data_IF_342605347074
#
_entry.id   IF_342605347074
#
_cell.length_a   1.000
_cell.length_b   1.000
_cell.length_c   1.000
_cell.angle_alpha   90.00
_cell.angle_beta   90.00
_cell.angle_gamma   90.00
#
_symmetry.space_group_name_H-M   'P 1'
#
loop_
_entity.id
_entity.type
_entity.pdbx_description
1 polymer ?
#
# COMPACT_ATOMS: atom_id res chain seq x y z
N UNK A 1 48.36 10.02 -16.19
CA UNK A 1 47.15 9.35 -16.75
C UNK A 1 46.56 8.33 -15.83
N UNK A 2 45.11 8.68 -14.68
CA UNK A 2 45.00 7.88 -14.37
C UNK A 2 43.18 8.02 -14.17
N UNK A 3 42.30 7.21 -15.08
CA UNK A 3 41.19 7.32 -15.65
C UNK A 3 40.31 6.95 -13.77
N UNK A 4 40.19 7.77 -13.37
CA UNK A 4 39.32 7.22 -12.04
C UNK A 4 37.94 7.50 -12.78
N UNK A 5 37.72 5.94 -13.11
CA UNK A 5 36.34 5.60 -13.59
C UNK A 5 35.41 5.04 -12.05
N UNK A 6 35.15 5.55 -11.63
CA UNK A 6 33.94 5.49 -10.93
C UNK A 6 32.55 6.34 -10.23
N UNK A 7 31.65 4.91 -11.64
CA UNK A 7 30.65 5.37 -11.79
C UNK A 7 29.67 6.39 -11.18
N UNK A 8 29.30 7.20 -12.06
CA UNK A 8 28.78 8.43 -12.74
C UNK A 8 27.06 8.04 -12.28
N UNK A 9 26.76 6.66 -12.80
CA UNK A 9 25.50 5.83 -13.03
C UNK A 9 24.66 5.85 -11.35
N UNK A 10 25.29 5.53 -10.57
CA UNK A 10 25.09 5.38 -9.38
C UNK A 10 24.63 6.65 -8.41
N UNK A 11 25.53 7.85 -8.54
CA UNK A 11 25.11 9.06 -8.41
C UNK A 11 23.70 9.82 -9.11
N UNK A 12 23.45 9.60 -10.27
CA UNK A 12 21.82 9.83 -10.29
C UNK A 12 20.98 9.30 -10.28
N UNK A 13 21.23 7.84 -10.18
CA UNK A 13 20.15 6.84 -9.66
C UNK A 13 19.77 7.14 -7.54
N UNK A 14 20.76 7.83 -6.91
CA UNK A 14 20.87 7.73 -5.72
C UNK A 14 20.29 9.40 -5.65
N UNK A 15 20.46 10.60 -6.75
CA UNK A 15 20.02 11.78 -6.80
C UNK A 15 17.96 11.97 -6.84
N UNK A 16 18.17 10.78 -8.41
CA UNK A 16 16.76 10.43 -8.44
C UNK A 16 16.00 10.25 -7.42
N UNK A 17 16.33 8.96 -6.79
CA UNK A 17 15.55 8.44 -5.58
C UNK A 17 15.57 9.75 -4.07
N UNK A 18 16.38 10.68 -4.37
CA UNK A 18 16.04 11.91 -3.24
C UNK A 18 15.26 12.61 -3.97
N UNK A 19 15.12 12.97 -5.00
CA UNK A 19 14.12 14.04 -5.84
C UNK A 19 12.81 13.10 -5.39
N UNK A 20 12.40 11.91 -5.70
CA UNK A 20 11.41 11.32 -5.31
C UNK A 20 10.71 11.34 -4.14
N UNK A 21 11.50 11.36 -2.87
CA UNK A 21 11.67 11.41 -1.54
C UNK A 21 10.84 12.45 -1.22
N UNK A 22 11.85 13.75 -1.19
CA UNK A 22 11.36 15.37 -1.35
C UNK A 22 10.25 15.96 -1.60
N UNK A 23 9.99 15.61 -3.29
CA UNK A 23 8.51 15.44 -3.39
C UNK A 23 7.27 14.60 -2.75
N UNK A 24 7.69 13.67 -2.36
CA UNK A 24 6.55 12.89 -1.47
C UNK A 24 6.50 13.91 -0.14
N UNK A 25 7.84 14.36 0.80
CA UNK A 25 7.82 15.06 1.89
C UNK A 25 6.95 16.65 1.64
N UNK A 26 7.00 16.98 0.51
CA UNK A 26 6.10 17.99 0.08
C UNK A 26 4.70 18.06 0.13
N UNK A 27 4.46 16.61 -0.28
CA UNK A 27 2.96 16.09 -0.74
C UNK A 27 2.55 15.88 0.88
N UNK A 28 3.15 15.29 1.48
CA UNK A 28 2.76 14.70 2.83
C UNK A 28 2.29 16.29 4.00
N UNK A 29 3.06 17.48 3.41
CA UNK A 29 3.62 18.60 4.24
C UNK A 29 2.24 19.44 3.68
N UNK A 30 2.08 19.00 2.42
CA UNK A 30 0.50 20.16 2.31
C UNK A 30 -0.69 19.55 2.69
N UNK A 31 -0.92 18.35 2.54
CA UNK A 31 -1.67 17.39 2.86
C UNK A 31 -2.01 17.56 4.77
N UNK A 32 -1.05 17.64 5.60
CA UNK A 32 -1.16 18.19 6.84
C UNK A 32 -1.40 19.48 6.93
N UNK A 33 -1.32 20.36 6.16
CA UNK A 33 -1.64 21.42 5.93
C UNK A 33 -3.04 21.90 5.68
N UNK A 34 -3.50 20.84 4.98
CA UNK A 34 -4.95 20.67 4.46
C UNK A 34 -5.26 19.39 4.92
N UNK A 35 -5.62 19.40 5.97
CA UNK A 35 -6.84 18.38 6.10
C UNK A 35 -8.46 18.35 5.51
N UNK A 36 -8.08 16.61 4.75
CA UNK A 36 -9.55 16.54 4.89
C UNK A 36 -10.39 15.82 5.38
N UNK A 37 -11.49 15.29 5.47
CA UNK A 37 -12.06 14.29 6.29
C UNK A 37 -11.34 12.92 6.27
N UNK A 38 -11.41 12.30 7.68
CA UNK A 38 -10.83 11.48 8.04
C UNK A 38 -10.23 10.35 7.07
N UNK A 39 -11.20 9.46 6.30
CA UNK A 39 -11.32 8.78 5.68
C UNK A 39 -10.28 9.06 4.14
N UNK A 40 -10.41 10.20 3.51
CA UNK A 40 -10.06 11.29 2.34
C UNK A 40 -8.57 11.39 2.74
N UNK A 41 -8.24 11.73 3.65
CA UNK A 41 -7.10 12.00 4.19
C UNK A 41 -6.04 11.10 4.71
N UNK A 42 -6.86 9.82 4.95
CA UNK A 42 -6.15 8.33 5.20
C UNK A 42 -5.56 7.88 4.23
N UNK A 43 -7.23 7.81 2.74
CA UNK A 43 -5.90 7.53 1.75
C UNK A 43 -5.37 8.38 0.84
N UNK A 44 -5.70 9.60 0.74
CA UNK A 44 -4.59 10.44 0.23
C UNK A 44 -3.23 9.97 1.15
N UNK A 45 -3.02 9.71 1.85
CA UNK A 45 -1.60 9.80 2.42
C UNK A 45 -1.08 8.32 2.39
N UNK A 46 -1.95 7.16 2.44
CA UNK A 46 -1.69 6.06 2.20
C UNK A 46 -1.32 5.78 0.48
N UNK A 47 -1.79 6.45 -0.37
CA UNK A 47 -1.33 6.77 -1.77
C UNK A 47 0.16 7.69 -2.00
N UNK A 48 0.29 8.68 -1.13
CA UNK A 48 1.27 9.09 -1.20
C UNK A 48 2.48 8.19 -0.94
N UNK A 49 2.05 7.68 0.19
CA UNK A 49 3.45 6.67 0.63
C UNK A 49 3.60 5.47 -0.17
N UNK A 50 2.79 4.54 -0.86
CA UNK A 50 2.64 3.75 -2.00
C UNK A 50 3.46 4.08 -2.87
N UNK A 51 2.89 5.19 -3.51
CA UNK A 51 3.59 5.79 -4.80
C UNK A 51 4.74 5.99 -4.33
N UNK A 52 5.27 6.84 -3.36
CA UNK A 52 6.89 6.92 -3.44
C UNK A 52 7.38 5.80 -3.29
N UNK A 53 6.86 4.47 -2.42
CA UNK A 53 7.69 3.42 -2.08
C UNK A 53 8.07 2.66 -3.63
N UNK A 54 7.03 2.98 -4.78
CA UNK A 54 6.88 2.08 -6.26
C UNK A 54 7.64 3.13 -6.73
N UNK A 55 7.97 4.34 -6.61
CA UNK A 55 8.77 5.50 -7.15
C UNK A 55 10.26 4.97 -7.06
N UNK A 56 10.53 4.79 -5.89
CA UNK A 56 12.10 4.74 -5.45
C UNK A 56 12.79 3.15 -5.26
N UNK A 57 11.61 2.35 -5.63
CA UNK A 57 12.21 1.01 -5.69
C UNK A 57 13.38 0.59 -6.28
N UNK A 58 13.17 0.76 -7.85
CA UNK A 58 14.39 0.56 -8.70
C UNK A 58 15.28 1.31 -8.75
N UNK A 59 15.46 2.55 -7.43
CA UNK A 59 16.60 3.10 -7.27
C UNK A 59 17.28 2.94 -6.13
N UNK A 60 16.82 1.80 -5.23
CA UNK A 60 17.49 1.40 -4.01
C UNK A 60 18.31 -0.07 -3.98
N UNK A 61 19.26 0.14 -2.62
CA UNK A 61 20.41 -1.05 -3.43
C UNK A 61 19.72 -2.38 -3.34
N UNK A 62 19.81 -3.26 -3.85
CA UNK A 62 19.04 -4.82 -3.59
C UNK A 62 18.81 -5.15 -2.23
N UNK A 63 19.22 -5.26 -1.47
CA UNK A 63 18.99 -5.32 0.32
C UNK A 63 17.75 -4.54 0.42
N UNK A 64 17.71 -3.52 0.31
CA UNK A 64 16.26 -2.53 0.33
C UNK A 64 15.47 -2.74 -0.18
N UNK A 65 15.60 -3.13 -1.92
CA UNK A 65 15.05 -3.76 -2.41
C UNK A 65 13.78 -4.91 -2.02
N UNK A 66 14.28 -5.64 -1.66
CA UNK A 66 14.07 -6.85 -1.03
C UNK A 66 12.57 -6.65 -0.01
N UNK A 67 13.22 -5.71 1.30
CA UNK A 67 12.33 -5.61 1.81
C UNK A 67 11.22 -4.12 1.54
N UNK A 68 11.32 -3.35 0.01
CA UNK A 68 10.22 -2.80 -0.21
C UNK A 68 9.44 -3.06 -0.94
N UNK A 69 9.82 -4.32 -1.56
CA UNK A 69 8.92 -5.26 -2.29
C UNK A 69 7.89 -5.84 -1.11
N UNK A 70 8.58 -6.54 -0.05
CA UNK A 70 7.66 -7.25 0.89
C UNK A 70 6.38 -6.42 1.34
N UNK A 71 6.81 -4.96 1.83
CA UNK A 71 5.78 -4.32 2.23
C UNK A 71 4.52 -3.94 1.01
N UNK A 72 5.04 -3.40 -0.66
CA UNK A 72 4.37 -3.37 -0.92
C UNK A 72 3.40 -4.55 -2.06
N UNK A 73 3.54 -6.19 -1.55
CA UNK A 73 2.88 -6.85 -1.71
C UNK A 73 2.11 -7.06 -0.33
N UNK A 74 2.43 -7.12 1.15
CA UNK A 74 1.86 -7.06 2.01
C UNK A 74 0.95 -5.96 2.43
N UNK A 75 0.69 -4.85 1.27
CA UNK A 75 -0.11 -3.40 1.43
C UNK A 75 -1.37 -4.38 0.44
N UNK A 76 -0.49 -4.84 -0.75
CA UNK A 76 -1.89 -5.29 -1.49
C UNK A 76 -2.54 -6.21 -1.11
N UNK A 77 -1.84 -7.17 -0.43
CA UNK A 77 -2.73 -8.13 0.58
C UNK A 77 -3.59 -7.37 1.09
N UNK A 78 -3.56 -6.36 2.52
CA UNK A 78 -4.08 -5.88 2.86
C UNK A 78 -5.47 -4.77 2.53
N UNK A 79 -4.92 -4.70 1.59
CA UNK A 79 -6.21 -3.65 0.65
C UNK A 79 -7.03 -4.76 -0.23
N UNK A 80 -6.78 -5.95 0.04
CA UNK A 80 -7.16 -6.44 -1.10
C UNK A 80 -9.21 -6.67 -0.81
N UNK A 81 -9.65 -6.38 -1.40
CA UNK A 81 -11.35 -6.45 -1.21
C UNK A 81 -11.95 -7.55 -0.64
N UNK A 82 -11.08 -8.78 -0.49
CA UNK A 82 -11.27 -10.09 -0.15
C UNK A 82 -11.18 -10.64 1.14
N UNK A 83 -9.94 -10.13 1.98
CA UNK A 83 -10.05 -9.88 3.56
C UNK A 83 -11.60 -9.44 4.06
N UNK A 84 -11.77 -8.71 3.56
CA UNK A 84 -13.41 -8.14 4.59
C UNK A 84 -14.66 -8.61 3.90
N UNK A 85 -14.42 -8.95 2.94
CA UNK A 85 -15.74 -10.46 2.14
C UNK A 85 -16.24 -11.34 3.01
N UNK A 86 -15.21 -12.49 2.94
CA UNK A 86 -15.50 -13.44 3.94
C UNK A 86 -15.38 -13.42 5.06
N UNK A 87 -14.93 -12.51 5.51
CA UNK A 87 -15.67 -12.12 6.81
C UNK A 87 -17.29 -11.71 7.00
N UNK A 88 -17.53 -10.88 6.31
CA UNK A 88 -19.25 -10.68 6.14
C UNK A 88 -20.54 -11.96 5.60
N UNK A 89 -19.49 -12.46 4.57
CA UNK A 89 -20.15 -13.73 4.19
C UNK A 89 -20.33 -14.58 4.80
N UNK A 90 -19.11 -14.92 5.93
CA UNK A 90 -19.21 -16.08 7.02
C UNK A 90 -20.62 -15.40 8.49
N UNK A 91 -20.33 -14.38 8.68
CA UNK A 91 -21.09 -13.54 9.76
C UNK A 91 -22.59 -13.97 8.96
N UNK A 92 -22.74 -13.32 7.91
CA UNK A 92 -24.49 -13.73 7.30
C UNK A 92 -24.86 -14.87 7.28
N UNK A 93 -23.93 -16.05 7.11
CA UNK A 93 -24.17 -17.40 7.06
C UNK A 93 -24.82 -17.68 8.58
N UNK A 94 -23.40 -17.07 9.41
CA UNK A 94 -24.14 -17.55 10.92
C UNK A 94 -25.38 -16.82 11.18
N UNK A 95 -25.27 -15.72 11.08
CA UNK A 95 -26.58 -14.96 11.27
C UNK A 95 -27.77 -15.43 10.77
N UNK A 96 -27.92 -15.80 9.53
CA UNK A 96 -28.92 -16.68 8.56
C UNK A 96 -29.17 -18.18 9.92
N UNK A 97 -27.92 -18.86 10.06
CA UNK A 97 -28.00 -20.03 10.67
C UNK A 97 -28.68 -19.96 12.19
N UNK A 98 -28.17 -18.69 12.69
CA UNK A 98 -29.16 -18.52 14.42
C UNK A 98 -30.85 -17.59 13.87
N UNK A 99 -31.10 -17.77 13.14
CA UNK A 99 -32.90 -17.63 12.54
C UNK A 99 -33.41 -18.85 11.65
N UNK A 100 -33.94 -20.10 12.56
CA UNK A 100 -34.51 -20.86 11.99
C UNK A 100 -36.05 -20.38 11.80
N UNK A 101 -36.61 -18.57 11.41
CA UNK A 101 -37.49 -18.77 10.62
C UNK A 101 -37.23 -18.31 9.20
N UNK A 102 -36.13 -18.13 8.79
CA UNK A 102 -35.75 -17.77 7.27
C UNK A 102 -36.08 -18.84 6.61
N UNK A 103 -36.31 -18.84 5.20
CA UNK A 103 -36.95 -19.88 4.26
C UNK A 103 -36.07 -20.45 3.71
N UNK A 104 -36.27 -21.80 3.12
CA UNK A 104 -34.90 -22.80 3.31
C UNK A 104 -34.42 -22.44 2.10
N UNK A 105 -33.76 -21.58 1.07
CA UNK A 105 -33.04 -21.16 0.10
C UNK A 105 -32.50 -19.80 0.85
N UNK A 106 -32.71 -19.46 2.02
CA UNK A 106 -31.22 -18.82 2.61
C UNK A 106 -30.81 -19.64 3.61
N UNK A 107 -31.17 -20.71 4.49
CA UNK A 107 -30.75 -21.45 4.99
C UNK A 107 -29.70 -22.16 4.60
N UNK A 108 -28.02 -21.98 5.42
CA UNK A 108 -26.76 -23.56 5.02
C UNK A 108 -27.25 -24.85 4.57
N UNK A 109 -27.11 -25.41 3.48
CA UNK A 109 -27.32 -26.55 3.27
C UNK A 109 -26.44 -27.09 4.08
N UNK A 110 -26.98 -28.21 5.04
CA UNK A 110 -25.95 -28.86 5.35
C UNK A 110 -24.93 -29.74 5.05
#
# INVERSE_FOLDING_TARGET
MATNGRKPTVDIAQQEALRKLNLAVERLQHLKAHPENEQAQKKAVDAVLFDTLVAVHDLLPPEVRVQVERVLSLQTELNSPYLGRANSMTQLHQRNAQHSDLPSWAQPEE
#
